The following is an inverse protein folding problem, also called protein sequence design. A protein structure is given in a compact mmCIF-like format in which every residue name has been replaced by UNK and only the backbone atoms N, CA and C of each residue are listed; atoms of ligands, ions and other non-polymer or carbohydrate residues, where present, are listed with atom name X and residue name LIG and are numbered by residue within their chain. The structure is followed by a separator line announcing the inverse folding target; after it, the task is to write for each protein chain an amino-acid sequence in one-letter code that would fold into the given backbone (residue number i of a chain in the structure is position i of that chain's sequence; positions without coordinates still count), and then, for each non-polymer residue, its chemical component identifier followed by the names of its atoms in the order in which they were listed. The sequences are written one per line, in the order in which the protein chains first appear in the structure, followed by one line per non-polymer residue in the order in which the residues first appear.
data_IF_055568988205
#
_entry.id   IF_055568988205
#
_cell.length_a   1.000
_cell.length_b   1.000
_cell.length_c   1.000
_cell.angle_alpha   90.00
_cell.angle_beta   90.00
_cell.angle_gamma   90.00
#
_symmetry.space_group_name_H-M   'P 1'
#
loop_
_entity.id
_entity.type
_entity.pdbx_description
1 polymer ?
#
# COMPACT_ATOMS: atom_id res chain seq x y z
N UNK A 1 -8.09 -2.44 8.61
CA UNK A 1 -8.02 -3.77 7.80
C UNK A 1 -8.67 -4.52 7.91
N UNK A 2 -8.42 -5.58 7.06
CA UNK A 2 -9.64 -6.44 7.73
C UNK A 2 -8.56 -7.49 8.46
N UNK A 3 -9.34 -7.74 9.41
CA UNK A 3 -9.12 -8.21 10.94
C UNK A 3 -8.45 -9.74 10.31
N UNK A 4 -7.19 -10.12 10.92
CA UNK A 4 -6.23 -11.05 10.72
C UNK A 4 -5.56 -11.92 12.18
N UNK A 5 -5.32 -13.04 11.85
CA UNK A 5 -4.43 -13.04 13.04
C UNK A 5 -3.17 -12.70 13.17
N UNK A 6 -2.42 -12.71 14.20
CA UNK A 6 -0.90 -12.47 14.39
C UNK A 6 -0.37 -13.11 13.36
N UNK A 7 1.08 -12.62 12.39
CA UNK A 7 1.73 -13.45 12.07
C UNK A 7 2.68 -14.82 13.26
N UNK A 8 2.30 -15.65 12.56
CA UNK A 8 2.86 -16.98 13.84
C UNK A 8 4.58 -16.77 14.11
N UNK A 9 5.39 -17.15 12.99
CA UNK A 9 6.47 -17.51 12.19
C UNK A 9 7.60 -16.46 13.25
N UNK A 10 8.81 -17.24 13.96
CA UNK A 10 10.00 -16.41 14.16
C UNK A 10 10.69 -16.01 12.88
N UNK A 11 10.37 -16.49 11.84
CA UNK A 11 11.41 -16.20 10.78
C UNK A 11 10.04 -15.61 9.80
N UNK A 12 10.13 -14.55 8.90
CA UNK A 12 9.27 -14.09 7.97
C UNK A 12 9.25 -14.87 6.42
N UNK A 13 8.17 -16.07 6.05
CA UNK A 13 7.88 -16.50 4.66
C UNK A 13 7.38 -15.43 3.95
N UNK A 14 8.24 -15.40 2.79
CA UNK A 14 7.54 -14.39 1.54
C UNK A 14 6.24 -15.12 1.36
N UNK A 15 5.86 -15.64 0.83
CA UNK A 15 4.77 -15.79 0.42
C UNK A 15 3.51 -15.92 1.22
N UNK A 16 3.41 -16.01 2.76
CA UNK A 16 2.85 -15.87 3.72
C UNK A 16 2.58 -14.79 3.63
N UNK A 17 3.43 -13.46 3.93
CA UNK A 17 3.41 -12.56 3.87
C UNK A 17 2.86 -12.01 2.58
N UNK A 18 3.27 -11.80 1.58
CA UNK A 18 2.97 -11.71 0.48
C UNK A 18 1.10 -11.96 0.49
N UNK A 19 0.38 -12.86 1.11
CA UNK A 19 -0.70 -13.73 0.59
C UNK A 19 -1.48 -12.40 1.54
N UNK A 20 -1.19 -12.59 2.89
CA UNK A 20 -1.77 -11.63 3.90
C UNK A 20 -1.70 -10.02 3.14
N UNK A 21 -0.77 -9.56 2.45
CA UNK A 21 -0.58 -8.07 2.01
C UNK A 21 -1.45 -8.35 0.65
N UNK A 22 -2.15 -9.00 0.13
CA UNK A 22 -2.44 -9.05 -1.52
C UNK A 22 -3.92 -9.17 -0.39
N UNK A 23 -4.43 -9.54 0.54
CA UNK A 23 -6.11 -9.56 1.54
C UNK A 23 -6.36 -7.89 1.62
N UNK A 24 -5.11 -7.52 2.20
CA UNK A 24 -5.08 -5.84 3.24
C UNK A 24 -5.15 -4.94 1.44
N UNK A 25 -4.52 -5.27 0.54
CA UNK A 25 -4.56 -4.32 -0.89
C UNK A 25 -5.94 -4.49 -0.83
N UNK A 26 -6.72 -5.57 -1.24
CA UNK A 26 -7.64 -5.79 -1.74
C UNK A 26 -8.63 -4.80 -1.37
N UNK A 27 -8.79 -4.97 0.21
CA UNK A 27 -9.59 -3.85 0.73
C UNK A 27 -9.01 -2.54 0.91
N UNK A 28 -8.41 -2.27 1.10
CA UNK A 28 -7.67 -0.84 0.76
C UNK A 28 -7.99 -0.26 -0.24
N UNK A 29 -7.88 -1.14 -1.91
CA UNK A 29 -8.63 -0.53 -3.28
C UNK A 29 -10.08 -0.20 -2.81
N UNK A 30 -10.78 -1.02 -2.62
CA UNK A 30 -12.05 -0.92 -1.81
C UNK A 30 -12.32 0.54 -1.38
N UNK A 31 -11.85 0.60 -0.21
CA UNK A 31 -12.10 1.51 0.73
C UNK A 31 -11.58 2.94 0.05
N UNK A 32 -10.49 3.16 -0.89
CA UNK A 32 -10.04 4.18 -1.29
C UNK A 32 -10.96 4.87 -2.40
N UNK A 33 -11.14 3.81 -3.01
CA UNK A 33 -12.71 4.23 -4.66
C UNK A 33 -13.64 4.40 -3.80
N UNK A 34 -13.98 4.39 -3.21
CA UNK A 34 -15.64 4.48 -2.17
C UNK A 34 -14.96 5.92 -1.85
N UNK A 35 -14.22 6.26 -0.80
CA UNK A 35 -13.40 7.48 -0.44
C UNK A 35 -13.79 8.63 -1.72
N UNK A 36 -12.75 8.28 -2.54
CA UNK A 36 -12.78 9.20 -4.23
C UNK A 36 -14.01 9.16 -4.79
N UNK A 37 -14.76 8.46 -4.45
CA UNK A 37 -16.39 8.54 -5.42
C UNK A 37 -17.03 9.64 -4.56
N UNK A 38 -17.08 9.44 -3.35
CA UNK A 38 -17.35 10.52 -2.33
C UNK A 38 -17.16 11.79 -2.29
N UNK A 39 -15.94 11.50 -2.63
CA UNK A 39 -15.28 13.16 -2.27
C UNK A 39 -15.58 14.15 -3.79
N UNK A 40 -15.18 13.29 -4.59
CA UNK A 40 -15.63 13.72 -6.12
C UNK A 40 -16.95 13.84 -6.59
N UNK A 41 -18.34 13.30 -5.76
CA UNK A 41 -19.54 13.60 -5.87
C UNK A 41 -19.79 14.82 -5.28
N UNK A 42 -19.61 15.08 -3.93
CA UNK A 42 -19.63 15.97 -2.99
C UNK A 42 -18.85 17.23 -3.74
N UNK A 43 -17.46 17.33 -4.64
CA UNK A 43 -16.94 18.21 -4.95
C UNK A 43 -17.71 19.02 -6.06
N UNK A 44 -18.41 18.30 -7.06
CA UNK A 44 -18.64 18.48 -8.11
C UNK A 44 -20.29 19.05 -7.82
N UNK A 45 -20.99 18.52 -6.82
CA UNK A 45 -22.29 18.82 -6.11
C UNK A 45 -22.44 20.03 -5.72
N UNK A 46 -21.40 20.68 -4.58
CA UNK A 46 -21.67 21.87 -4.02
C UNK A 46 -20.05 22.50 -3.97
N UNK A 47 -19.23 22.62 -4.67
CA UNK A 47 -17.69 23.45 -4.87
C UNK A 47 -17.47 22.97 -6.70
N UNK A 48 -18.20 22.72 -7.31
CA UNK A 48 -17.70 22.92 -8.61
C UNK A 48 -17.45 24.38 -9.95
N UNK A 49 -16.26 23.60 -10.13
CA UNK A 49 -14.82 25.00 -10.80
C UNK A 49 -15.17 25.43 -12.01
N UNK A 50 -16.54 25.94 -11.84
CA UNK A 50 -17.48 26.71 -12.91
C UNK A 50 -16.10 27.36 -13.81
N UNK A 51 -15.01 28.30 -13.82
CA UNK A 51 -14.59 29.04 -14.13
C UNK A 51 -13.33 28.52 -14.81
N UNK A 52 -13.01 27.54 -14.12
CA UNK A 52 -11.69 26.18 -14.94
C UNK A 52 -12.82 25.28 -15.88
N UNK A 53 -13.36 25.24 -15.76
CA UNK A 53 -14.49 24.05 -16.57
C UNK A 53 -15.34 25.44 -17.81
N UNK A 54 -14.88 26.32 -18.00
CA UNK A 54 -16.01 26.90 -18.62
C UNK A 54 -14.71 27.45 -20.05
N UNK A 55 -13.24 26.82 -19.56
CA UNK A 55 -12.52 27.09 -20.14
C UNK A 55 -12.05 26.20 -21.36
N UNK A 56 -12.77 24.66 -21.00
CA UNK A 56 -12.96 23.09 -21.56
C UNK A 56 -13.50 23.26 -22.33
N UNK A 57 -13.67 22.41 -23.56
CA UNK A 57 -14.07 21.81 -24.33
C UNK A 57 -15.45 21.12 -23.84
N UNK A 58 -16.59 21.04 -24.45
CA UNK A 58 -17.74 20.75 -23.76
C UNK A 58 -18.18 19.44 -23.73
N UNK A 59 -17.16 18.43 -23.75
CA UNK A 59 -16.93 17.23 -23.69
C UNK A 59 -15.18 16.55 -23.13
N UNK A 60 -15.21 17.01 -21.66
CA UNK A 60 -14.04 16.36 -21.16
C UNK A 60 -14.26 15.13 -20.91
N UNK A 61 -12.50 14.57 -20.91
CA UNK A 61 -12.53 13.00 -20.52
C UNK A 61 -12.04 13.12 -18.66
N UNK A 62 -12.21 12.33 -17.75
CA UNK A 62 -11.91 12.08 -15.98
C UNK A 62 -11.46 11.04 -16.14
N UNK A 63 -10.27 11.29 -15.59
CA UNK A 63 -9.52 10.13 -14.84
C UNK A 63 -9.24 10.28 -13.63
N UNK A 64 -10.00 8.73 -12.60
CA UNK A 64 -9.38 8.78 -11.62
C UNK A 64 -8.20 8.48 -11.24
N UNK A 65 -7.37 9.19 -10.40
CA UNK A 65 -6.52 9.59 -9.93
C UNK A 65 -5.63 8.81 -8.85
N UNK A 66 -5.23 7.68 -8.61
CA UNK A 66 -4.94 6.79 -7.20
C UNK A 66 -3.43 7.68 -7.47
N UNK A 67 -2.85 7.53 -6.04
CA UNK A 67 -1.60 7.32 -5.80
C UNK A 67 -0.96 6.66 -4.36
N UNK A 68 0.03 5.97 -5.16
CA UNK A 68 0.87 5.33 -4.01
C UNK A 68 2.04 6.20 -3.32
N UNK A 69 1.84 5.67 -2.02
CA UNK A 69 3.40 6.54 -1.39
C UNK A 69 3.98 5.05 -0.30
N UNK A 70 5.37 5.23 -0.44
CA UNK A 70 6.04 4.36 0.37
C UNK A 70 6.42 3.16 -0.68
N UNK A 71 6.73 2.83 -1.91
CA UNK A 71 6.35 1.81 -2.97
C UNK A 71 8.48 1.70 -2.31
N UNK A 72 9.27 2.09 -2.68
CA UNK A 72 10.72 1.49 -2.60
C UNK A 72 10.44 0.69 -1.08
N UNK A 73 10.21 1.12 0.08
CA UNK A 73 9.90 0.75 1.66
C UNK A 73 9.62 -0.45 1.24
N UNK A 74 8.15 -0.91 0.71
CA UNK A 74 7.06 -1.75 0.41
C UNK A 74 8.42 -3.10 -0.31
N UNK A 75 8.98 -2.67 -1.08
CA UNK A 75 9.51 -3.32 -2.33
C UNK A 75 10.98 -4.15 -1.96
N UNK A 76 11.92 -2.87 -0.65
CA UNK A 76 12.83 -3.95 -0.23
C UNK A 76 12.71 -4.33 1.38
N UNK A 77 11.54 -4.25 1.79
CA UNK A 77 10.72 -5.13 2.93
C UNK A 77 10.43 -6.15 2.05
N UNK A 78 9.78 -6.41 1.17
CA UNK A 78 9.79 -7.73 0.45
C UNK A 78 10.83 -8.42 0.30
N UNK A 79 11.62 -7.52 -0.56
CA UNK A 79 12.87 -8.05 -0.93
C UNK A 79 14.10 -8.49 0.04
N UNK A 80 13.60 -7.79 1.43
CA UNK A 80 14.82 -8.35 2.44
C UNK A 80 13.80 -9.90 2.74
N UNK A 81 12.87 -10.17 2.94
CA UNK A 81 11.74 -11.06 3.60
C UNK A 81 12.27 -12.15 2.44
N UNK A 82 12.55 -11.97 1.35
CA UNK A 82 12.93 -12.95 0.07
C UNK A 82 14.12 -13.43 0.44
N UNK A 83 15.53 -12.53 0.15
CA UNK A 83 16.52 -13.09 -0.27
C UNK A 83 17.59 -12.74 0.78
N UNK A 84 17.09 -12.42 2.10
CA UNK A 84 17.74 -12.60 3.77
C UNK A 84 16.63 -12.99 4.21
N UNK A 85 17.00 -13.22 5.84
CA UNK A 85 16.91 -14.08 6.96
C UNK A 85 15.97 -12.91 8.01
N UNK A 86 14.48 -12.56 7.67
CA UNK A 86 13.95 -11.30 8.65
C UNK A 86 13.29 -12.23 9.94
N UNK A 87 13.62 -11.69 11.16
CA UNK A 87 13.12 -12.26 12.46
C UNK A 87 12.19 -11.13 13.25
N UNK A 88 10.99 -11.26 13.17
CA UNK A 88 10.25 -10.44 13.71
C UNK A 88 10.56 -10.12 15.45
N UNK A 89 10.93 -8.56 16.05
CA UNK A 89 10.77 -8.44 17.56
C UNK A 89 9.63 -7.87 17.79
N UNK A 90 8.90 -8.77 19.32
CA UNK A 90 7.34 -8.50 19.29
C UNK A 90 7.85 -8.10 20.65
N UNK A 91 6.29 -7.24 20.95
CA UNK A 91 6.32 -6.58 22.40
C UNK A 91 5.33 -7.57 23.25
N UNK A 92 5.29 -6.85 24.36
CA UNK A 92 4.24 -7.74 25.51
C UNK A 92 3.01 -8.25 24.85
N UNK A 93 2.41 -7.77 24.04
CA UNK A 93 1.27 -7.83 23.50
C UNK A 93 1.04 -8.92 22.04
N UNK A 94 2.67 -9.32 21.90
CA UNK A 94 2.99 -10.21 20.73
C UNK A 94 2.89 -9.45 19.47
N UNK A 95 2.41 -8.21 19.08
CA UNK A 95 2.57 -7.83 17.75
C UNK A 95 3.88 -7.44 17.55
N UNK A 96 4.66 -6.98 16.46
CA UNK A 96 5.66 -7.19 15.72
C UNK A 96 5.87 -5.54 15.87
N UNK A 97 7.13 -5.12 16.52
CA UNK A 97 7.25 -3.90 16.62
C UNK A 97 8.87 -3.34 15.63
N UNK A 98 9.28 -4.13 15.53
CA UNK A 98 10.72 -4.02 14.81
C UNK A 98 11.40 -5.03 13.67
N UNK A 99 11.87 -5.71 13.38
CA UNK A 99 13.18 -6.50 12.66
C UNK A 99 14.51 -6.38 12.76
N UNK A 100 14.77 -7.84 13.01
CA UNK A 100 16.38 -8.24 12.77
C UNK A 100 16.39 -8.51 11.07
N UNK A 101 17.29 -8.69 10.61
CA UNK A 101 17.70 -8.59 9.42
C UNK A 101 18.98 -9.25 9.21
N UNK A 102 19.36 -10.62 9.16
CA UNK A 102 20.00 -11.02 8.94
C UNK A 102 20.67 -11.47 7.56
N UNK A 103 21.48 -10.76 6.92
CA UNK A 103 22.01 -11.03 5.53
C UNK A 103 22.36 -9.73 4.45
N UNK A 104 21.92 -9.97 3.17
CA UNK A 104 22.08 -8.66 2.18
C UNK A 104 20.62 -8.97 1.48
N UNK A 105 20.36 -8.17 0.77
CA UNK A 105 19.21 -8.23 -0.27
C UNK A 105 19.52 -7.18 -1.46
N UNK A 106 18.86 -7.08 -2.36
CA UNK A 106 18.31 -6.23 -3.34
C UNK A 106 18.04 -5.12 -2.85
N UNK A 107 18.44 -3.76 -3.34
CA UNK A 107 17.44 -2.57 -3.03
C UNK A 107 16.47 -2.21 -3.89
N UNK A 108 16.00 -1.31 -3.95
CA UNK A 108 15.33 -0.54 -5.40
C UNK A 108 15.56 0.54 -5.72
N UNK A 109 16.28 0.71 -6.73
CA UNK A 109 16.21 1.85 -7.36
C UNK A 109 18.43 1.59 -7.73
N UNK A 110 18.92 0.19 -7.81
CA UNK A 110 20.63 0.02 -7.95
C UNK A 110 20.18 -1.26 -9.44
N UNK A 111 19.37 -1.02 -10.31
CA UNK A 111 19.15 -1.67 -11.38
C UNK A 111 19.43 -3.21 -11.36
N UNK A 112 18.77 -3.58 -10.35
CA UNK A 112 18.59 -5.14 -9.54
C UNK A 112 17.28 -5.59 -9.70
N UNK A 113 17.22 -7.13 -10.72
CA UNK A 113 15.68 -7.08 -11.36
C UNK A 113 15.30 -8.60 -10.24
#
# INVERSE_FOLDING_TARGET
GVEMGVYPGDVLDFNEVMHRFKIQMQWLAELYVHTMNTIHYMHDRYAYERVQMALHDSRVHYFMSFGIAGLSVVADSLSAIRYARVKPVRNAQGLIEDFIVEGNYPKFGNDDD
#
